data_IF_508824718096
#
_entry.id   IF_508824718096
#
_cell.length_a   1.000
_cell.length_b   1.000
_cell.length_c   1.000
_cell.angle_alpha   90.00
_cell.angle_beta   90.00
_cell.angle_gamma   90.00
#
_symmetry.space_group_name_H-M   'P 1'
#
loop_
_entity.id
_entity.type
_entity.pdbx_description
1 polymer ?
#
# COMPACT_ATOMS: atom_id res chain seq x y z
N UNK A 1 6.29 9.66 5.00
CA UNK A 1 5.95 8.28 4.33
C UNK A 1 4.94 7.76 4.41
N UNK A 2 4.12 7.47 2.63
CA UNK A 2 2.78 7.03 2.23
C UNK A 2 2.16 6.36 3.44
N UNK A 3 1.32 6.19 4.37
CA UNK A 3 0.05 5.17 5.16
C UNK A 3 -0.66 4.86 4.35
N UNK A 4 -1.48 4.04 5.27
CA UNK A 4 -2.52 2.85 4.67
C UNK A 4 -3.54 3.90 4.14
N UNK A 5 -4.02 5.39 3.94
CA UNK A 5 -4.82 6.48 3.46
C UNK A 5 -4.27 6.68 2.47
N UNK A 6 -2.78 7.34 2.03
CA UNK A 6 -2.14 7.78 0.98
C UNK A 6 -1.88 6.19 -0.16
N UNK A 7 -1.92 5.36 0.35
CA UNK A 7 -2.12 3.91 -0.45
C UNK A 7 -3.38 3.80 -1.03
N UNK A 8 -4.21 3.58 -0.13
CA UNK A 8 -5.46 3.87 -0.35
C UNK A 8 -6.31 4.54 -1.38
N UNK A 9 -5.83 6.19 -1.33
CA UNK A 9 -6.08 6.79 -2.09
C UNK A 9 -5.76 6.38 -3.44
N UNK A 10 -4.17 6.03 -3.59
CA UNK A 10 -3.21 5.89 -4.56
C UNK A 10 -4.03 4.48 -5.52
N UNK A 11 -4.41 3.36 -4.93
CA UNK A 11 -5.07 2.36 -5.44
C UNK A 11 -6.20 2.62 -5.90
N UNK A 12 -7.30 3.26 -5.65
CA UNK A 12 -8.28 3.80 -6.18
C UNK A 12 -8.17 4.82 -7.24
N UNK A 13 -6.82 5.66 -7.08
CA UNK A 13 -6.66 6.20 -8.31
C UNK A 13 -6.13 5.20 -9.73
N UNK A 14 -5.94 4.12 -9.38
CA UNK A 14 -4.90 3.37 -10.29
C UNK A 14 -6.07 2.11 -10.73
N UNK A 15 -7.04 1.83 -9.70
CA UNK A 15 -7.51 0.87 -10.35
C UNK A 15 -9.17 1.57 -11.09
N UNK A 16 -9.30 3.11 -11.36
CA UNK A 16 -10.05 3.88 -11.47
C UNK A 16 -9.81 3.91 -13.55
N UNK A 17 -8.25 4.30 -13.41
CA UNK A 17 -7.60 4.21 -14.32
C UNK A 17 -7.45 3.36 -15.09
N UNK A 18 -6.75 2.20 -14.64
CA UNK A 18 -6.37 0.83 -15.10
C UNK A 18 -7.06 -0.70 -15.21
N UNK A 19 -8.34 -0.79 -14.63
CA UNK A 19 -8.94 -1.85 -14.44
C UNK A 19 -10.19 -1.66 -15.64
N UNK A 20 -10.22 -3.05 -16.05
CA UNK A 20 -11.05 -3.87 -17.24
C UNK A 20 -10.59 -3.39 -18.21
N UNK A 21 -9.37 -2.61 -18.24
CA UNK A 21 -8.93 -2.19 -19.75
C UNK A 21 -7.13 -3.36 -19.74
N UNK A 22 -7.26 -3.45 -20.92
CA UNK A 22 -5.94 -4.11 -21.67
C UNK A 22 -5.02 -3.21 -21.44
N UNK A 23 -3.60 -3.59 -21.20
CA UNK A 23 -2.13 -3.08 -21.27
C UNK A 23 -1.70 -2.99 -22.62
N UNK A 24 -1.77 -1.82 -23.37
CA UNK A 24 -1.10 -1.24 -24.58
C UNK A 24 0.68 -1.41 -24.39
N UNK A 25 0.95 -1.08 -22.88
CA UNK A 25 2.41 -0.44 -22.46
C UNK A 25 2.27 -2.03 -21.33
N UNK A 26 3.59 -2.20 -21.33
CA UNK A 26 4.26 -2.30 -20.12
C UNK A 26 5.87 -2.03 -19.90
N UNK A 27 5.99 -1.56 -18.86
CA UNK A 27 7.59 -1.41 -18.49
C UNK A 27 8.19 -1.16 -17.49
N UNK A 28 8.71 -2.36 -17.10
CA UNK A 28 9.00 -2.59 -15.21
C UNK A 28 10.53 -2.53 -15.69
N UNK A 29 11.51 -1.59 -14.85
CA UNK A 29 12.84 -0.58 -14.54
C UNK A 29 13.46 -1.26 -13.67
N UNK A 30 13.31 -2.44 -13.19
CA UNK A 30 13.69 -2.95 -12.15
C UNK A 30 14.49 -4.44 -12.49
N UNK A 31 15.77 -4.37 -12.39
CA UNK A 31 16.40 -5.94 -13.31
C UNK A 31 16.00 -7.06 -13.34
N UNK A 32 15.47 -7.44 -11.64
CA UNK A 32 14.85 -8.48 -11.44
C UNK A 32 13.25 -9.18 -12.82
N UNK A 33 12.80 -7.84 -13.40
CA UNK A 33 11.71 -7.79 -13.73
C UNK A 33 11.63 -7.01 -15.58
N UNK A 34 12.98 -7.37 -15.75
CA UNK A 34 13.41 -7.10 -17.23
C UNK A 34 13.26 -7.56 -18.54
N UNK A 35 12.93 -8.69 -18.38
CA UNK A 35 12.33 -9.78 -19.37
C UNK A 35 10.58 -9.67 -19.07
N UNK A 36 10.04 -8.95 -17.95
CA UNK A 36 8.33 -9.31 -17.69
C UNK A 36 8.04 -8.41 -18.67
N UNK A 37 6.97 -8.88 -19.48
CA UNK A 37 6.11 -7.85 -20.14
C UNK A 37 4.17 -8.29 -19.41
N UNK A 38 3.69 -7.49 -19.15
CA UNK A 38 2.00 -7.48 -19.17
C UNK A 38 1.19 -6.90 -20.29
N UNK A 39 1.92 -6.82 -21.38
CA UNK A 39 1.18 -6.01 -22.77
C UNK A 39 0.28 -7.45 -23.11
N UNK A 40 -0.93 -6.84 -23.52
CA UNK A 40 -2.08 -7.44 -23.72
C UNK A 40 -3.02 -8.00 -22.77
N UNK A 41 -2.32 -7.69 -21.48
CA UNK A 41 -3.11 -8.56 -20.47
C UNK A 41 -3.94 -7.67 -19.57
N UNK A 42 -5.36 -7.61 -19.63
CA UNK A 42 -6.48 -6.91 -18.46
C UNK A 42 -6.04 -6.52 -17.05
N UNK A 43 -6.16 -5.56 -16.96
CA UNK A 43 -5.97 -5.05 -15.59
C UNK A 43 -7.12 -5.03 -14.52
N UNK A 44 -7.34 -6.66 -13.98
CA UNK A 44 -8.32 -7.32 -13.10
C UNK A 44 -8.74 -5.71 -12.08
N UNK A 45 -7.96 -5.26 -11.10
CA UNK A 45 -8.12 -4.42 -9.97
C UNK A 45 -7.10 -4.33 -9.53
N UNK A 46 -6.63 -2.55 -8.90
CA UNK A 46 -6.03 -2.31 -8.08
C UNK A 46 -6.50 -2.28 -6.66
N UNK A 47 -5.63 -2.83 -5.93
CA UNK A 47 -6.12 -2.97 -4.04
C UNK A 47 -5.38 -2.34 -3.39
N UNK A 48 -5.50 -1.64 -2.19
CA UNK A 48 -4.54 -1.57 -1.11
C UNK A 48 -4.62 -2.57 -0.39
N UNK A 49 -3.31 -3.28 0.57
CA UNK A 49 -3.37 -3.90 1.87
C UNK A 49 -2.35 -3.50 2.52
N UNK A 50 -2.71 -2.37 4.01
CA UNK A 50 -1.97 -1.64 4.43
C UNK A 50 -1.21 -0.76 3.86
N UNK A 51 -0.40 -0.91 3.94
CA UNK A 51 0.78 0.13 3.13
C UNK A 51 1.56 -0.42 1.80
N UNK A 52 0.85 -1.74 1.19
CA UNK A 52 1.21 -2.21 0.38
C UNK A 52 0.07 -1.74 -1.32
N UNK A 53 0.45 -1.79 -2.32
CA UNK A 53 -0.11 -1.57 -3.70
C UNK A 53 -0.52 -3.11 -4.10
N UNK A 54 -1.68 -3.72 -4.45
CA UNK A 54 -1.30 -4.81 -5.20
C UNK A 54 -2.22 -4.86 -6.56
N UNK A 55 -1.55 -4.57 -8.01
CA UNK A 55 -2.09 -4.56 -9.07
C UNK A 55 -2.08 -5.76 -9.82
N UNK A 56 -3.48 -6.35 -9.87
CA UNK A 56 -3.70 -8.04 -10.19
C UNK A 56 -4.04 -7.60 -12.15
N UNK A 57 -3.96 -9.01 -12.47
CA UNK A 57 -3.95 -8.51 -14.30
C UNK A 57 -3.95 -9.92 -14.35
N UNK A 58 -4.59 -10.33 -15.67
CA UNK A 58 -4.81 -11.34 -16.37
C UNK A 58 -3.50 -12.51 -16.44
N UNK A 59 -4.12 -13.99 -16.10
CA UNK A 59 -3.24 -14.83 -16.32
C UNK A 59 -2.58 -15.16 -14.31
N UNK A 60 -3.53 -14.69 -13.79
CA UNK A 60 -2.49 -15.00 -12.45
C UNK A 60 -1.71 -14.27 -11.62
N UNK A 61 -1.02 -13.34 -11.89
CA UNK A 61 -0.06 -12.10 -11.95
C UNK A 61 -0.71 -11.39 -11.53
N UNK A 62 0.29 -10.84 -9.71
CA UNK A 62 0.40 -9.34 -9.33
C UNK A 62 1.48 -8.60 -9.50
N UNK A 63 1.24 -7.73 -9.72
CA UNK A 63 2.25 -6.41 -9.46
C UNK A 63 2.09 -5.98 -8.02
N UNK A 64 3.00 -6.40 -6.92
CA UNK A 64 3.25 -5.80 -5.76
C UNK A 64 3.82 -4.45 -6.11
N UNK A 65 3.35 -3.51 -4.89
CA UNK A 65 4.44 -1.87 -5.29
C UNK A 65 4.20 -1.90 -3.49
N UNK A 66 5.22 -1.16 -2.94
CA UNK A 66 5.55 -0.62 -1.71
C UNK A 66 6.06 0.80 -1.73
N UNK A 67 5.72 1.96 -1.10
CA UNK A 67 5.85 3.45 -1.97
C UNK A 67 7.08 3.30 -0.75
N UNK A 68 7.21 3.10 0.35
CA UNK A 68 8.10 3.46 1.54
C UNK A 68 8.27 4.97 1.48
N UNK A 69 9.21 5.86 1.20
CA UNK A 69 8.98 7.21 1.94
C UNK A 69 8.48 7.81 1.21
N UNK A 70 9.52 7.80 -0.40
CA UNK A 70 9.08 8.56 -1.62
C UNK A 70 9.06 8.24 -3.33
N UNK A 71 8.39 7.15 -2.93
CA UNK A 71 8.24 6.21 -4.51
C UNK A 71 6.39 6.46 -4.14
N UNK A 72 6.04 7.28 -6.00
CA UNK A 72 4.42 7.25 -6.02
C UNK A 72 4.15 6.57 -7.12
N UNK A 73 3.03 6.69 -7.37
CA UNK A 73 2.07 6.26 -8.71
C UNK A 73 1.65 7.74 -9.15
N UNK A 74 1.50 7.98 -10.31
CA UNK A 74 0.73 8.96 -11.02
C UNK A 74 0.10 9.01 -12.07
N UNK A 75 -0.46 9.35 -12.13
CA UNK A 75 -1.96 8.40 -13.55
C UNK A 75 -1.81 9.75 -14.61
N UNK A 76 -1.15 9.69 -15.92
CA UNK A 76 -2.08 11.14 -16.85
C UNK A 76 -2.55 10.46 -17.60
N UNK A 77 -3.22 11.08 -19.07
CA UNK A 77 -4.02 11.14 -20.17
C UNK A 77 -2.59 10.33 -21.47
N UNK A 78 -3.06 9.92 -21.87
CA UNK A 78 -2.78 9.18 -23.19
C UNK A 78 -1.18 9.93 -24.00
N UNK A 79 -1.37 11.18 -23.99
CA UNK A 79 -0.20 12.22 -24.32
C UNK A 79 -0.03 13.52 -23.44
N UNK A 80 -0.07 13.44 -21.99
CA UNK A 80 0.27 14.10 -21.13
C UNK A 80 2.03 13.99 -20.88
N UNK A 81 2.25 15.35 -20.94
CA UNK A 81 3.88 15.41 -20.19
C UNK A 81 3.71 14.72 -18.75
N UNK A 82 4.47 13.97 -18.67
CA UNK A 82 4.36 13.46 -17.19
C UNK A 82 5.48 14.41 -15.91
N UNK A 83 5.22 14.84 -15.00
CA UNK A 83 5.71 15.61 -14.07
C UNK A 83 5.99 15.19 -12.37
N UNK A 84 6.11 13.46 -12.58
CA UNK A 84 6.98 12.76 -11.50
C UNK A 84 8.05 12.69 -11.01
N UNK A 85 8.96 13.55 -11.90
CA UNK A 85 10.06 13.62 -11.76
C UNK A 85 11.11 13.40 -12.79
N UNK A 86 12.42 12.75 -12.82
CA UNK A 86 13.56 12.96 -14.08
C UNK A 86 12.93 11.03 -14.55
N UNK A 87 13.30 10.95 -15.72
CA UNK A 87 12.88 9.41 -16.32
C UNK A 87 13.80 8.57 -15.68
N UNK A 88 14.88 9.03 -15.20
CA UNK A 88 15.79 7.71 -14.66
C UNK A 88 15.48 7.27 -13.06
N UNK A 89 14.22 7.98 -12.66
CA UNK A 89 13.90 7.31 -11.46
C UNK A 89 12.30 6.88 -11.89
N UNK A 90 11.92 6.47 -13.17
CA UNK A 90 11.04 5.74 -13.46
C UNK A 90 11.32 4.35 -13.13
N UNK A 91 10.34 3.61 -12.48
CA UNK A 91 10.60 1.99 -11.90
C UNK A 91 9.45 1.30 -12.69
N UNK A 92 8.28 2.04 -13.13
CA UNK A 92 7.13 1.01 -13.88
C UNK A 92 6.52 1.68 -14.84
N UNK A 93 5.95 1.57 -15.72
CA UNK A 93 4.88 2.08 -16.52
C UNK A 93 4.06 1.03 -17.01
N UNK A 94 2.66 1.19 -16.89
CA UNK A 94 1.41 0.66 -16.90
C UNK A 94 0.43 1.71 -17.96
N UNK A 95 -0.01 1.19 -19.22
CA UNK A 95 -0.71 1.96 -19.93
C UNK A 95 -1.68 1.14 -20.84
N UNK A 96 -3.43 1.68 -20.83
CA UNK A 96 -4.05 1.34 -21.40
C UNK A 96 -4.11 2.59 -22.46
N UNK A 97 -5.42 2.49 -23.76
CA UNK A 97 -6.00 2.90 -24.94
C UNK A 97 -6.43 4.69 -23.74
N UNK A 98 -6.49 4.44 -22.98
CA UNK A 98 -6.93 6.13 -21.91
C UNK A 98 -6.14 6.73 -20.84
N UNK A 99 -5.15 5.86 -20.55
CA UNK A 99 -4.33 6.06 -19.65
C UNK A 99 -3.13 5.80 -19.40
N UNK A 100 -1.97 6.51 -18.72
CA UNK A 100 -0.80 5.92 -18.57
C UNK A 100 -0.36 6.14 -17.04
N UNK A 101 -0.27 4.96 -16.18
CA UNK A 101 0.31 5.33 -14.92
C UNK A 101 1.46 4.91 -14.75
N UNK A 102 2.36 5.74 -13.99
CA UNK A 102 4.10 6.03 -14.58
C UNK A 102 4.15 6.15 -12.54
N UNK A 103 4.81 4.66 -12.17
CA UNK A 103 5.84 4.58 -11.06
C UNK A 103 7.08 5.23 -10.84
N UNK A 104 7.13 6.15 -10.07
CA UNK A 104 8.45 6.57 -9.81
C UNK A 104 9.09 6.53 -8.47
N UNK A 105 10.22 6.03 -8.30
CA UNK A 105 11.06 5.51 -6.86
C UNK A 105 10.35 4.43 -6.20
N UNK A 106 9.89 3.40 -7.12
CA UNK A 106 9.20 2.50 -6.18
C UNK A 106 10.26 1.46 -5.88
N UNK A 107 10.79 1.98 -4.42
CA UNK A 107 12.34 1.05 -4.00
C UNK A 107 11.32 -0.56 -3.47
N UNK A 108 10.49 -0.90 -3.97
CA UNK A 108 9.76 -2.22 -3.72
C UNK A 108 8.74 -2.48 -4.81
N UNK A 109 9.16 -3.28 -5.83
CA UNK A 109 8.33 -3.79 -7.14
C UNK A 109 8.29 -5.19 -7.48
N UNK A 110 7.27 -6.16 -7.23
CA UNK A 110 7.53 -7.32 -7.28
C UNK A 110 6.06 -7.94 -8.24
N UNK A 111 6.32 -8.71 -9.29
CA UNK A 111 5.95 -9.62 -9.84
C UNK A 111 5.86 -11.09 -9.09
N UNK A 112 4.81 -11.58 -9.08
CA UNK A 112 4.00 -12.58 -8.25
C UNK A 112 3.18 -13.61 -8.61
N UNK A 113 2.95 -14.41 -8.38
CA UNK A 113 1.47 -15.21 -8.72
C UNK A 113 0.58 -14.90 -7.78
N UNK A 114 -0.85 -14.61 -8.30
CA UNK A 114 -1.52 -13.96 -7.46
C UNK A 114 -2.24 -14.86 -6.30
N UNK A 115 -1.95 -16.39 -6.02
CA UNK A 115 -2.02 -17.25 -4.76
C UNK A 115 -0.71 -17.32 -4.42
N UNK A 116 0.13 -16.56 -4.61
CA UNK A 116 1.48 -15.82 -3.52
C UNK A 116 1.14 -14.75 -2.70
N UNK A 117 0.35 -14.09 -3.09
CA UNK A 117 0.32 -12.57 -2.17
C UNK A 117 0.37 -12.69 -0.88
N UNK A 118 0.17 -13.86 0.03
CA UNK A 118 0.70 -13.85 1.27
C UNK A 118 1.96 -14.02 1.61
N UNK A 119 2.65 -14.07 0.74
CA UNK A 119 4.43 -13.79 0.77
C UNK A 119 4.69 -12.60 0.74
N UNK A 120 3.92 -11.30 0.82
CA UNK A 120 4.00 -10.15 0.96
C UNK A 120 2.93 -9.51 1.43
N UNK A 121 1.92 -9.87 1.83
CA UNK A 121 1.22 -9.35 2.77
C UNK A 121 0.58 -10.40 3.60
N UNK A 122 0.69 -11.95 3.99
CA UNK A 122 -0.25 -12.36 5.01
C UNK A 122 0.35 -12.48 6.12
N UNK A 123 1.58 -11.60 6.56
CA UNK A 123 2.12 -11.17 8.13
C UNK A 123 0.98 -10.08 8.57
N UNK A 124 0.77 -9.36 7.88
CA UNK A 124 -0.45 -8.05 8.16
C UNK A 124 -1.66 -8.18 9.24
N UNK A 125 -1.92 -7.46 10.18
CA UNK A 125 -2.86 -7.58 11.08
C UNK A 125 -4.26 -6.74 10.16
N UNK A 126 -4.95 -7.14 10.75
CA UNK A 126 -6.45 -6.55 10.14
C UNK A 126 -5.93 -4.87 10.02
N UNK A 127 -6.70 -4.82 8.52
CA UNK A 127 -6.29 -3.33 7.51
C UNK A 127 -7.57 -2.64 7.95
N UNK A 128 -7.14 -1.47 8.65
CA UNK A 128 -8.03 -0.06 8.80
C UNK A 128 -9.04 0.37 7.54
N UNK A 129 -8.53 -0.01 6.35
CA UNK A 129 -9.48 0.38 5.41
C UNK A 129 -9.47 -0.48 4.31
N UNK A 130 -8.99 -2.00 4.66
CA UNK A 130 -9.74 -3.35 4.30
C UNK A 130 -10.96 -3.85 4.69
N UNK A 131 -11.55 -5.05 3.45
CA UNK A 131 -12.83 -5.36 3.84
C UNK A 131 -12.33 -6.39 5.24
N UNK A 132 -11.42 -6.91 5.82
CA UNK A 132 -10.81 -7.92 6.79
C UNK A 132 -10.73 -6.77 7.90
N UNK A 133 -11.54 -5.91 7.98
CA UNK A 133 -11.33 -4.97 9.67
C UNK A 133 -12.13 -5.45 10.65
N UNK A 134 -11.49 -5.98 11.73
CA UNK A 134 -11.66 -6.31 12.95
C UNK A 134 -11.38 -5.69 14.14
N UNK A 135 -11.93 -4.73 14.85
CA UNK A 135 -11.53 -3.84 16.00
C UNK A 135 -11.28 -5.04 17.23
N UNK A 136 -11.67 -6.18 17.36
CA UNK A 136 -11.48 -7.26 18.59
C UNK A 136 -9.94 -7.71 18.16
N UNK A 137 -9.68 -8.43 17.16
CA UNK A 137 -8.89 -8.85 16.85
C UNK A 137 -7.40 -7.89 16.61
N UNK A 138 -7.64 -6.25 16.21
CA UNK A 138 -7.44 -5.48 16.26
C UNK A 138 -6.44 -5.59 17.56
N UNK A 139 -7.24 -5.39 18.69
CA UNK A 139 -7.02 -4.53 20.20
C UNK A 139 -6.31 -6.46 20.84
N UNK A 140 -6.93 -7.77 20.31
CA UNK A 140 -6.53 -8.99 21.06
C UNK A 140 -4.56 -8.44 20.49
N UNK A 141 -3.85 -8.78 19.37
CA UNK A 141 -2.60 -8.32 18.73
C UNK A 141 -2.10 -7.76 19.48
N UNK A 142 -2.79 -5.83 19.82
CA UNK A 142 -1.85 -4.93 20.08
C UNK A 142 -2.18 -4.94 21.69
N UNK A 143 -3.05 -5.74 22.67
CA UNK A 143 -2.66 -6.04 23.85
C UNK A 143 -1.82 -7.48 24.12
N UNK A 144 -1.36 -8.43 23.11
CA UNK A 144 -0.09 -9.63 23.12
C UNK A 144 0.65 -9.20 23.90
N UNK A 145 1.36 -8.11 24.07
CA UNK A 145 2.31 -7.51 24.65
C UNK A 145 2.36 -6.29 25.38
N UNK A 146 0.84 -6.46 26.51
CA UNK A 146 0.62 -5.14 27.16
C UNK A 146 2.22 -3.90 27.76
N UNK A 147 3.26 -4.23 27.76
CA UNK A 147 4.22 -3.87 28.13
C UNK A 147 4.93 -3.21 27.09
N UNK A 148 4.56 -3.27 25.83
CA UNK A 148 5.10 -2.47 24.65
C UNK A 148 4.32 -1.15 24.60
N UNK A 149 5.18 -0.08 24.03
CA UNK A 149 5.02 1.34 24.28
C UNK A 149 4.09 0.99 23.00
N UNK A 150 3.02 2.08 23.21
CA UNK A 150 2.25 2.37 22.84
C UNK A 150 2.44 2.68 21.16
N UNK A 151 3.24 3.49 20.73
CA UNK A 151 4.00 4.36 19.91
C UNK A 151 4.33 3.15 18.98
N UNK A 152 4.99 2.20 19.32
CA UNK A 152 5.78 0.71 18.76
C UNK A 152 4.49 -0.14 18.23
N UNK A 153 3.95 -0.79 19.39
CA UNK A 153 2.76 -1.35 18.81
C UNK A 153 2.45 -0.95 17.69
N UNK A 154 1.28 0.37 17.60
CA UNK A 154 0.48 1.22 16.62
C UNK A 154 1.55 0.58 15.08
N UNK A 155 2.71 1.00 15.12
CA UNK A 155 3.86 1.14 14.07
C UNK A 155 3.92 -0.33 13.61
N UNK A 156 3.49 -1.61 15.01
CA UNK A 156 3.73 -2.86 13.90
C UNK A 156 2.41 -3.52 13.42
N UNK A 157 3.12 -3.46 11.98
CA UNK A 157 2.09 -3.47 11.05
C UNK A 157 1.39 -5.03 11.08
N UNK A 158 1.86 -6.00 12.31
CA UNK A 158 1.30 -7.32 12.32
C UNK A 158 0.11 -7.45 13.36
N UNK A 159 0.55 -5.97 14.14
CA UNK A 159 -1.04 -5.70 14.57
C UNK A 159 -2.32 -5.00 14.29
N UNK A 160 -1.99 -4.23 13.57
CA UNK A 160 -2.66 -2.97 12.70
C UNK A 160 -2.02 -2.83 11.37
N UNK A 161 -2.63 -2.69 9.93
CA UNK A 161 -1.86 -2.43 8.96
C UNK A 161 -2.48 -0.85 8.35
N UNK A 162 -1.57 -0.53 8.41
CA UNK A 162 -1.91 0.82 7.62
C UNK A 162 -1.45 2.45 8.45
N UNK A 163 -1.09 2.28 9.88
CA UNK A 163 -1.23 3.25 10.66
C UNK A 163 0.80 3.34 10.41
N UNK A 164 0.86 4.98 10.28
CA UNK A 164 2.47 5.32 10.07
C UNK A 164 2.42 6.21 11.58
N UNK A 165 3.97 6.55 11.02
CA UNK A 165 4.14 7.75 12.23
C UNK A 165 3.60 8.62 12.52
N UNK A 166 2.93 9.24 11.21
CA UNK A 166 1.94 10.70 11.51
C UNK A 166 0.32 9.86 12.01
N UNK A 167 -0.22 8.95 12.20
CA UNK A 167 -1.75 8.46 12.56
C UNK A 167 -1.13 8.50 13.88
N UNK A 168 -0.16 7.48 14.12
CA UNK A 168 0.59 7.17 15.60
C UNK A 168 0.56 8.85 16.25
N UNK A 169 1.05 9.39 16.08
CA UNK A 169 1.46 10.61 16.25
C UNK A 169 0.01 11.78 17.30
N UNK A 170 -1.05 11.57 15.56
CA UNK A 170 -2.40 11.75 15.76
C UNK A 170 -3.16 11.34 17.29
N UNK A 171 -2.94 9.59 17.06
CA UNK A 171 -3.62 8.53 18.13
C UNK A 171 -3.33 9.27 19.37
N UNK A 172 -1.83 9.17 19.79
CA UNK A 172 -1.18 9.60 20.68
C UNK A 172 -1.65 11.04 21.50
N UNK A 173 -1.44 11.99 20.52
CA UNK A 173 -2.00 13.41 20.89
C UNK A 173 -3.80 13.10 20.81
N UNK A 174 -4.34 12.49 19.82
CA UNK A 174 -6.29 12.55 20.75
C UNK A 174 -6.22 11.78 22.01
N UNK A 175 -5.47 10.79 22.25
CA UNK A 175 -5.44 9.99 23.54
C UNK A 175 -4.97 10.95 24.61
N UNK A 176 -4.28 11.86 24.08
CA UNK A 176 -3.05 12.52 25.65
C UNK A 176 -2.62 11.86 26.50
N UNK A 177 -1.91 10.81 25.38
CA UNK A 177 -0.76 10.04 25.97
C UNK A 177 0.87 10.04 25.30
N UNK A 178 1.72 9.66 26.15
CA UNK A 178 2.83 9.65 25.45
C UNK A 178 2.97 8.57 24.58
N UNK A 179 3.77 8.16 23.42
CA UNK A 179 3.89 7.55 22.64
C UNK A 179 4.87 5.74 23.55
N UNK A 180 5.45 6.39 24.71
CA UNK A 180 6.29 5.34 25.51
C UNK A 180 5.59 5.04 26.71
N UNK A 181 4.02 5.48 26.91
CA UNK A 181 3.28 4.90 27.80
C UNK A 181 3.20 3.38 27.20
N UNK A 182 2.93 2.01 27.93
CA UNK A 182 2.75 0.73 27.78
C UNK A 182 1.48 0.63 27.25
N UNK A 183 1.08 -0.04 26.19
CA UNK A 183 -0.23 -0.24 25.39
C UNK A 183 -1.58 -0.76 26.20
N UNK A 184 -0.62 -1.56 27.28
CA UNK A 184 -2.13 -2.10 28.53
C UNK A 184 -2.18 -1.03 29.50
N UNK A 185 -1.83 0.64 29.22
CA UNK A 185 -2.36 1.07 30.46
C UNK A 185 -2.61 2.30 29.57
N UNK A 186 -3.43 1.94 28.59
CA UNK A 186 -4.28 2.95 28.05
C UNK A 186 -5.45 3.03 28.20
N UNK A 187 -6.02 3.47 29.38
CA UNK A 187 -7.03 3.72 29.46
C UNK A 187 -8.15 4.44 28.38
N UNK A 188 -9.15 3.46 28.00
CA UNK A 188 -9.85 4.36 26.33
C UNK A 188 -10.71 5.48 27.61
N UNK A 189 -10.80 6.67 26.74
CA UNK A 189 -11.28 7.92 27.28
C UNK A 189 -12.51 7.38 27.05
N UNK A 190 -13.09 6.99 28.36
CA UNK A 190 -14.86 6.32 28.72
C UNK A 190 -15.11 8.24 29.21
N UNK A 191 -15.33 9.06 28.49
CA UNK A 191 -15.27 9.93 29.43
C UNK A 191 -14.90 11.58 28.22
N UNK A 192 -15.39 11.82 26.85
CA UNK A 192 -15.92 13.14 26.42
C UNK A 192 -17.13 13.24 25.66
#
# INVERSE_FOLDING_TARGET
MPEGDTVWQTAQRLHQALAGSPLIRSDLRVPRLATADLTGRQVLEVVPRGKHLLTRVEGGLTLHSHLRMDGSWQVYGPDERWRGGPHHQIRAILANAAHTAVGYRLPVLELLRTGDEDRVVGHLGPDLLGPDWDPDEALRRLLADPSRPLGEALLDQRNVAGIGNVYKSELCFLLRVSPWLPIGEVTSPSAW
#
